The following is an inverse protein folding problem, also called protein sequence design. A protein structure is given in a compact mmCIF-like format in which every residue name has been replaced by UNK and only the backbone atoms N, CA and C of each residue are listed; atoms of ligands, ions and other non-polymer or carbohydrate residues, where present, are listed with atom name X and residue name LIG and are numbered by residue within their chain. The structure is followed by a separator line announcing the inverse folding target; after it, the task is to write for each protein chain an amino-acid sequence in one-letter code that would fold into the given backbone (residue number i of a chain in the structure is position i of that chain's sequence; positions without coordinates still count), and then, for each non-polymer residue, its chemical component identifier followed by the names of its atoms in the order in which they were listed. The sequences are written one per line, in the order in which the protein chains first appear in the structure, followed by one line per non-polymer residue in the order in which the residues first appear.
data_IF_494007306422
#
_entry.id   IF_494007306422
#
_cell.length_a   1.000
_cell.length_b   1.000
_cell.length_c   1.000
_cell.angle_alpha   90.00
_cell.angle_beta   90.00
_cell.angle_gamma   90.00
#
_symmetry.space_group_name_H-M   'P 1'
#
loop_
_entity.id
_entity.type
_entity.pdbx_description
1 polymer ?
#
# COMPACT_ATOMS: atom_id res chain seq x y z
N UNK A 1 -54.25 30.72 -9.55
CA UNK A 1 -53.88 31.44 -8.30
C UNK A 1 -52.72 31.86 -7.65
N UNK A 2 -52.12 32.63 -7.74
CA UNK A 2 -53.35 34.25 -6.89
C UNK A 2 -52.32 34.31 -5.31
N UNK A 3 -51.51 34.97 -5.62
CA UNK A 3 -50.40 35.96 -4.29
C UNK A 3 -51.10 35.61 -3.00
N UNK A 4 -51.01 36.15 -2.09
CA UNK A 4 -50.11 37.80 -1.88
C UNK A 4 -49.48 37.21 0.12
N UNK A 5 -48.23 37.71 0.01
CA UNK A 5 -47.66 38.25 1.22
C UNK A 5 -47.83 38.75 2.56
N UNK A 6 -47.05 38.54 3.70
CA UNK A 6 -45.87 39.04 4.25
C UNK A 6 -45.81 38.93 5.60
N UNK A 7 -44.91 39.58 5.80
CA UNK A 7 -43.95 40.80 6.23
C UNK A 7 -42.72 41.18 7.09
N UNK A 8 -42.06 41.60 6.68
CA UNK A 8 -40.76 41.75 7.32
C UNK A 8 -41.10 42.89 8.75
N UNK A 9 -39.75 43.60 9.45
CA UNK A 9 -39.27 44.50 9.43
C UNK A 9 -37.88 44.89 9.10
N UNK A 10 -37.49 45.83 8.29
CA UNK A 10 -37.23 47.25 8.26
C UNK A 10 -36.43 47.66 9.59
N UNK A 11 -35.43 48.37 9.28
CA UNK A 11 -34.64 49.46 9.63
C UNK A 11 -33.42 49.04 9.91
N UNK A 12 -32.16 49.80 9.57
CA UNK A 12 -31.74 51.17 9.33
C UNK A 12 -30.30 50.92 8.26
N UNK A 13 -30.25 51.82 7.33
CA UNK A 13 -30.20 52.94 7.32
C UNK A 13 -28.10 53.55 7.90
N UNK A 14 -27.43 53.77 7.09
CA UNK A 14 -26.46 54.66 7.45
C UNK A 14 -25.21 53.88 7.60
N UNK A 15 -23.92 54.28 7.03
CA UNK A 15 -23.20 55.21 6.05
C UNK A 15 -21.87 54.93 5.51
N UNK A 16 -21.68 55.15 4.23
CA UNK A 16 -20.33 56.23 4.29
C UNK A 16 -19.19 55.54 4.62
N UNK A 17 -18.22 55.75 3.78
CA UNK A 17 -17.06 56.44 3.50
C UNK A 17 -15.72 55.99 4.04
N UNK A 18 -14.39 55.47 3.37
CA UNK A 18 -13.20 55.86 4.00
C UNK A 18 -12.55 55.33 5.49
N UNK A 19 -11.61 55.17 5.61
CA UNK A 19 -9.73 54.99 4.27
C UNK A 19 -9.37 54.05 5.55
N UNK A 20 -7.95 53.51 4.97
CA UNK A 20 -6.86 53.11 5.58
C UNK A 20 -6.58 52.52 7.13
N UNK A 21 -6.27 51.89 7.54
CA UNK A 21 -4.70 52.11 7.36
C UNK A 21 -4.21 50.44 7.70
N UNK A 22 -2.80 50.41 7.56
CA UNK A 22 -1.71 49.84 7.61
C UNK A 22 -1.35 49.26 8.74
N UNK A 23 -1.31 48.38 9.33
CA UNK A 23 -1.08 47.89 10.84
C UNK A 23 0.18 46.70 10.58
N UNK A 24 1.21 47.02 10.33
CA UNK A 24 2.65 46.54 10.71
C UNK A 24 2.72 46.13 12.04
N UNK A 25 2.72 44.71 12.39
CA UNK A 25 2.19 44.33 13.83
C UNK A 25 3.00 43.09 13.74
N UNK A 26 4.32 42.75 13.56
CA UNK A 26 4.92 41.49 14.00
C UNK A 26 4.63 41.04 15.22
N UNK A 27 4.70 39.76 16.11
CA UNK A 27 4.39 39.19 16.75
C UNK A 27 4.01 37.80 17.24
N UNK A 28 4.94 37.19 17.88
CA UNK A 28 5.29 36.04 18.04
C UNK A 28 4.40 35.52 18.86
N UNK A 29 3.49 34.19 18.58
CA UNK A 29 2.56 33.77 19.33
C UNK A 29 2.81 32.03 19.32
N UNK A 30 3.23 31.25 19.67
CA UNK A 30 3.28 29.84 20.17
C UNK A 30 1.77 29.63 20.14
N UNK A 31 1.44 29.00 18.44
CA UNK A 31 0.77 28.10 18.52
C UNK A 31 0.69 26.16 19.10
N UNK A 32 0.79 26.23 19.85
CA UNK A 32 0.70 24.60 20.14
C UNK A 32 -0.74 24.21 19.42
N UNK A 33 -0.20 23.85 18.14
CA UNK A 33 -0.98 22.63 17.72
C UNK A 33 -0.94 21.18 18.66
N UNK A 34 -1.74 21.33 19.45
CA UNK A 34 -2.02 19.99 20.25
C UNK A 34 -1.98 19.15 19.08
N UNK A 35 -1.51 18.33 19.52
CA UNK A 35 -1.05 17.06 19.34
C UNK A 35 -2.35 15.89 18.94
N UNK A 36 -2.00 16.04 17.10
CA UNK A 36 -3.06 15.02 16.38
C UNK A 36 -1.79 13.42 17.11
N UNK A 37 -2.21 13.04 18.15
CA UNK A 37 -1.68 11.53 18.29
C UNK A 37 -2.73 10.70 18.28
N UNK A 38 -2.40 10.01 16.14
CA UNK A 38 -2.69 9.05 15.85
C UNK A 38 -3.91 8.20 16.71
N UNK A 39 -4.68 7.87 15.81
CA UNK A 39 -5.21 6.58 15.57
C UNK A 39 -5.82 6.78 13.81
N UNK A 40 -4.52 6.37 12.92
CA UNK A 40 -4.43 5.52 11.70
C UNK A 40 -5.13 4.24 12.09
N UNK A 41 -6.38 3.99 12.18
CA UNK A 41 -6.47 2.49 12.39
C UNK A 41 -5.69 1.43 11.06
N UNK A 42 -4.58 0.49 11.26
CA UNK A 42 -4.43 0.18 9.99
C UNK A 42 -5.27 -1.36 10.33
N UNK A 43 -6.46 -0.68 10.57
CA UNK A 43 -7.48 -2.20 10.07
C UNK A 43 -7.82 -1.68 8.62
N UNK A 44 -6.73 -2.41 8.30
CA UNK A 44 -7.27 -2.80 6.67
C UNK A 44 -7.50 -4.41 6.97
N UNK A 45 -9.11 -4.03 7.35
CA UNK A 45 -9.04 -5.36 7.37
C UNK A 45 -9.38 -6.27 5.78
N UNK A 46 -8.15 -6.45 4.96
CA UNK A 46 -8.45 -7.14 3.77
C UNK A 46 -8.72 -8.79 4.57
N UNK A 47 -9.94 -9.11 4.52
CA UNK A 47 -10.48 -9.78 4.33
C UNK A 47 -9.25 -11.34 4.00
N UNK A 48 -8.84 -11.99 4.72
CA UNK A 48 -7.76 -12.65 4.37
C UNK A 48 -7.97 -14.00 3.41
N UNK A 49 -9.17 -13.91 2.81
CA UNK A 49 -9.83 -14.86 1.95
C UNK A 49 -10.09 -14.73 0.78
N UNK A 50 -9.41 -13.30 0.32
CA UNK A 50 -9.82 -12.53 -1.24
C UNK A 50 -8.12 -12.66 -2.16
N UNK A 51 -6.98 -12.41 -1.43
CA UNK A 51 -5.50 -12.79 -2.02
C UNK A 51 -5.38 -14.35 -1.85
N UNK A 52 -5.42 -14.83 -2.84
CA UNK A 52 -4.73 -16.56 -2.73
C UNK A 52 -3.04 -16.24 -2.03
N UNK A 53 -2.94 -16.63 -1.17
CA UNK A 53 -1.20 -17.25 -0.79
C UNK A 53 -0.07 -15.81 -0.07
N UNK A 54 -0.91 -14.82 0.31
CA UNK A 54 -0.41 -13.88 1.20
C UNK A 54 0.59 -14.20 1.89
N UNK A 55 1.02 -15.28 2.80
CA UNK A 55 2.41 -15.81 3.27
C UNK A 55 3.07 -16.07 2.32
N UNK A 56 2.90 -17.03 1.30
CA UNK A 56 4.17 -17.50 0.48
C UNK A 56 4.45 -16.55 -0.49
N UNK A 57 3.46 -15.53 -1.12
CA UNK A 57 4.15 -13.75 -1.74
C UNK A 57 5.64 -13.57 -0.88
N UNK A 58 5.09 -12.88 0.08
CA UNK A 58 5.91 -12.56 1.40
C UNK A 58 7.08 -13.43 1.76
N UNK A 59 7.04 -14.61 2.13
CA UNK A 59 8.03 -15.08 2.02
C UNK A 59 9.07 -15.41 0.70
N UNK A 60 8.90 -15.83 -0.08
CA UNK A 60 9.17 -15.75 -1.88
C UNK A 60 9.88 -14.12 -1.98
N UNK A 61 9.55 -13.45 -1.86
CA UNK A 61 10.28 -12.12 -2.54
C UNK A 61 11.16 -11.62 -1.24
N UNK A 62 10.79 -11.93 0.36
CA UNK A 62 11.76 -11.66 1.40
C UNK A 62 13.26 -12.47 0.97
N UNK A 63 12.51 -14.63 0.65
CA UNK A 63 13.84 -14.74 -0.16
C UNK A 63 14.82 -14.40 -0.67
N UNK A 64 14.38 -14.08 -2.17
CA UNK A 64 14.78 -13.56 -3.58
C UNK A 64 15.86 -12.70 -3.24
N UNK A 65 14.81 -11.53 -2.47
CA UNK A 65 15.88 -10.28 -2.03
C UNK A 65 17.05 -10.66 -1.44
N UNK A 66 17.41 -11.63 -0.60
CA UNK A 66 18.36 -11.88 0.03
C UNK A 66 19.55 -12.28 -0.78
N UNK A 67 19.36 -13.31 -2.01
CA UNK A 67 19.99 -13.59 -2.60
C UNK A 67 20.65 -12.74 -3.64
N UNK A 68 19.91 -11.85 -4.78
CA UNK A 68 20.12 -11.36 -5.51
C UNK A 68 20.75 -9.62 -4.89
N UNK A 69 22.22 -9.17 -6.58
CA UNK A 69 22.42 -8.00 -5.99
C UNK A 69 21.76 -6.75 -6.16
N UNK A 70 20.43 -6.94 -6.74
CA UNK A 70 19.66 -5.94 -6.75
C UNK A 70 18.32 -6.29 -6.66
N UNK A 71 18.12 -6.20 -5.61
CA UNK A 71 16.62 -6.51 -4.62
C UNK A 71 15.46 -5.33 -5.04
N UNK A 72 15.50 -4.37 -5.62
CA UNK A 72 14.53 -3.50 -6.11
C UNK A 72 14.38 -4.03 -7.83
N UNK A 73 15.01 -5.38 -8.69
CA UNK A 73 14.76 -5.63 -9.86
C UNK A 73 13.84 -6.61 -9.63
N UNK A 74 13.34 -7.13 -8.42
CA UNK A 74 12.60 -8.09 -8.52
C UNK A 74 11.43 -7.88 -8.22
N UNK A 75 10.23 -8.96 -8.69
CA UNK A 75 8.97 -8.94 -9.12
C UNK A 75 8.25 -10.11 -8.82
N UNK A 76 7.35 -10.37 -8.02
CA UNK A 76 6.72 -11.42 -7.62
C UNK A 76 5.18 -11.04 -8.35
N UNK A 77 4.91 -12.64 -9.38
CA UNK A 77 3.35 -12.27 -9.84
C UNK A 77 2.78 -13.32 -9.74
N UNK A 78 1.23 -13.30 -9.71
CA UNK A 78 0.57 -14.39 -9.27
C UNK A 78 -0.18 -14.90 -10.56
N UNK A 79 -0.39 -16.34 -10.62
CA UNK A 79 -1.18 -17.09 -11.56
C UNK A 79 -2.09 -17.97 -11.36
N UNK A 80 -3.10 -18.17 -12.23
CA UNK A 80 -3.79 -19.66 -11.76
C UNK A 80 -2.92 -20.98 -12.39
N UNK A 81 -2.50 -21.88 -11.35
CA UNK A 81 -2.22 -22.88 -11.51
C UNK A 81 -2.98 -24.01 -11.75
N UNK A 82 -2.00 -24.87 -12.88
CA UNK A 82 -2.68 -26.02 -13.42
C UNK A 82 -3.90 -27.54 -12.84
N UNK A 83 -3.41 -27.21 -11.30
CA UNK A 83 -4.31 -27.96 -10.37
C UNK A 83 -5.15 -27.45 -9.34
N UNK A 84 -5.70 -25.92 -10.09
CA UNK A 84 -5.96 -25.13 -8.54
C UNK A 84 -5.14 -24.78 -7.50
N UNK A 85 -4.04 -24.89 -7.81
CA UNK A 85 -3.15 -23.93 -7.20
C UNK A 85 -2.75 -22.87 -7.68
N UNK A 86 -1.56 -22.08 -6.82
CA UNK A 86 -1.28 -20.47 -7.59
C UNK A 86 -0.43 -20.55 -7.79
N UNK A 87 -0.17 -20.25 -8.86
CA UNK A 87 1.52 -20.13 -9.50
C UNK A 87 1.87 -18.42 -8.73
N UNK A 88 3.28 -18.78 -8.93
CA UNK A 88 3.72 -17.46 -8.19
C UNK A 88 5.01 -17.21 -9.04
N UNK A 89 5.47 -16.51 -10.06
CA UNK A 89 6.00 -16.23 -11.06
C UNK A 89 7.35 -15.15 -10.48
N UNK A 90 8.36 -15.38 -10.57
CA UNK A 90 9.06 -14.28 -9.96
C UNK A 90 10.07 -14.04 -11.30
N UNK A 91 10.26 -12.66 -11.39
CA UNK A 91 11.16 -11.99 -11.79
C UNK A 91 12.17 -11.24 -11.37
N UNK A 92 13.48 -11.30 -11.67
CA UNK A 92 14.73 -11.07 -11.23
C UNK A 92 15.32 -10.42 -11.88
N UNK A 93 16.58 -9.32 -11.66
CA UNK A 93 17.18 -8.69 -12.34
C UNK A 93 18.65 -9.70 -13.19
N UNK A 94 18.79 -8.78 -14.61
CA UNK A 94 19.73 -9.74 -16.00
C UNK A 94 21.16 -9.72 -14.58
N UNK A 95 21.41 -10.91 -14.53
CA UNK A 95 22.62 -11.39 -14.06
C UNK A 95 22.44 -12.35 -12.47
N UNK A 96 21.15 -12.16 -11.68
CA UNK A 96 20.58 -12.94 -10.57
C UNK A 96 20.45 -13.62 -10.63
N UNK A 97 19.71 -14.33 -11.88
CA UNK A 97 18.85 -15.66 -12.47
C UNK A 97 20.07 -16.56 -11.73
N UNK A 98 21.05 -16.29 -12.19
CA UNK A 98 22.53 -17.61 -11.56
C UNK A 98 22.05 -18.09 -10.18
N UNK A 99 22.65 -16.89 -9.73
CA UNK A 99 22.42 -16.91 -8.39
C UNK A 99 21.10 -17.35 -7.71
N UNK A 100 20.07 -17.04 -8.22
CA UNK A 100 18.68 -17.70 -7.46
C UNK A 100 18.74 -19.26 -7.84
N UNK A 101 19.00 -19.62 -9.44
CA UNK A 101 19.04 -21.35 -9.54
C UNK A 101 19.60 -21.66 -8.65
N UNK A 102 20.92 -21.22 -8.45
CA UNK A 102 22.65 -21.75 -7.95
C UNK A 102 22.60 -23.08 -8.34
N UNK A 103 23.94 -23.43 -7.85
CA UNK A 103 24.48 -24.55 -8.09
C UNK A 103 23.86 -25.75 -8.23
N UNK A 104 23.48 -26.45 -9.24
CA UNK A 104 22.54 -27.69 -9.50
C UNK A 104 20.98 -26.99 -9.09
N UNK A 105 20.36 -25.74 -9.24
CA UNK A 105 19.15 -25.76 -8.72
C UNK A 105 19.18 -25.71 -7.05
N UNK A 106 20.05 -26.24 -6.55
CA UNK A 106 20.13 -26.22 -4.89
C UNK A 106 19.48 -25.66 -4.14
N UNK A 107 19.75 -23.62 -4.44
CA UNK A 107 18.96 -22.54 -3.71
C UNK A 107 17.43 -22.85 -4.42
N UNK A 108 17.17 -22.50 -5.37
CA UNK A 108 15.69 -23.04 -6.11
C UNK A 108 14.89 -23.22 -5.25
N UNK A 109 15.62 -25.04 -5.06
CA UNK A 109 14.72 -26.11 -4.48
C UNK A 109 14.74 -25.82 -3.02
N UNK A 110 15.60 -25.18 -2.32
CA UNK A 110 15.40 -24.61 -0.94
C UNK A 110 14.16 -23.26 -0.45
N UNK A 111 14.55 -22.44 -1.74
CA UNK A 111 13.12 -21.31 -1.75
C UNK A 111 12.04 -22.15 -1.68
N UNK A 112 11.75 -23.23 -3.07
CA UNK A 112 10.30 -23.99 -3.19
C UNK A 112 10.17 -24.89 -2.03
N UNK A 113 10.92 -24.98 -0.99
CA UNK A 113 10.92 -26.57 -0.26
C UNK A 113 9.76 -25.03 1.14
N UNK A 114 10.47 -23.75 1.06
CA UNK A 114 9.92 -23.06 2.13
C UNK A 114 8.74 -22.13 2.09
N UNK A 115 8.52 -21.93 0.26
CA UNK A 115 7.45 -21.47 0.44
C UNK A 115 6.30 -22.49 0.46
N UNK A 116 6.73 -23.14 -0.27
CA UNK A 116 5.61 -24.66 0.06
C UNK A 116 4.98 -24.30 1.63
N UNK A 117 6.08 -24.70 2.31
CA UNK A 117 5.59 -24.49 3.91
C UNK A 117 4.72 -23.23 4.40
N UNK A 118 5.22 -22.24 3.91
CA UNK A 118 4.44 -21.22 4.35
C UNK A 118 2.94 -21.03 3.48
N UNK A 119 2.90 -21.52 2.40
CA UNK A 119 1.44 -21.49 1.62
C UNK A 119 0.86 -22.68 2.72
N UNK A 120 1.07 -23.34 3.12
CA UNK A 120 0.22 -24.44 4.08
C UNK A 120 -0.24 -23.59 4.84
N UNK A 121 0.02 -22.25 5.61
CA UNK A 121 -1.01 -21.67 6.22
C UNK A 121 -2.37 -20.72 5.38
N UNK A 122 -1.82 -20.44 4.55
CA UNK A 122 -2.83 -19.94 3.01
C UNK A 122 -3.73 -21.16 2.75
N UNK A 123 -3.66 -22.19 3.43
CA UNK A 123 -4.68 -23.69 2.76
C UNK A 123 -4.73 -23.71 1.42
N UNK A 124 -3.27 -22.88 0.69
CA UNK A 124 -3.21 -23.03 -1.04
C UNK A 124 -1.74 -23.91 -1.39
N UNK A 125 -2.44 -24.40 -1.96
CA UNK A 125 -1.14 -24.99 -2.61
C UNK A 125 -0.14 -24.19 -3.85
N UNK A 126 0.85 -23.69 -3.93
CA UNK A 126 1.59 -22.94 -4.90
C UNK A 126 2.49 -24.03 -5.64
N UNK A 127 3.03 -23.09 -6.54
CA UNK A 127 4.51 -23.90 -7.41
C UNK A 127 4.98 -22.23 -7.53
N UNK A 128 6.39 -22.32 -8.08
CA UNK A 128 7.34 -21.19 -7.79
C UNK A 128 7.79 -21.48 -9.35
N UNK A 129 7.78 -20.65 -10.37
CA UNK A 129 8.41 -20.41 -11.93
C UNK A 129 9.31 -18.96 -11.61
N UNK A 130 10.62 -19.23 -11.87
CA UNK A 130 11.68 -18.00 -12.21
C UNK A 130 11.46 -18.00 -13.48
N UNK A 131 11.01 -16.52 -13.99
CA UNK A 131 10.80 -16.05 -15.54
C UNK A 131 12.26 -15.00 -15.41
N UNK A 132 12.64 -15.00 -16.93
CA UNK A 132 13.33 -13.79 -17.46
C UNK A 132 12.80 -12.91 -17.96
#
# INVERSE_FOLDING_TARGET
MGRVQGRGPRGGRRGHRLVSDVEDGTGAGDSESSDQEKVEDPSNGSDPSAAPAANAVAVLEYLVKQVVEDPEAVSVSTSEGRRGGLQLDVRVGAGDMGRVIGKRGRIAQSIRTVVRAAAVKDETSVDIEFVD
#
